data_IF_423489582292
#
_entry.id   IF_423489582292
#
_cell.length_a   1.000
_cell.length_b   1.000
_cell.length_c   1.000
_cell.angle_alpha   90.00
_cell.angle_beta   90.00
_cell.angle_gamma   90.00
#
_symmetry.space_group_name_H-M   'P 1'
#
loop_
_entity.id
_entity.type
_entity.pdbx_description
1 polymer ?
2 non-polymer ?
3 water ?
#
# COMPACT_ATOMS: atom_id res chain seq x y z
N UNK A 1 27.02 4.49 -4.93
CA UNK A 1 25.70 4.89 -5.50
C UNK A 1 24.92 5.70 -4.48
N UNK A 2 24.87 7.01 -4.70
CA UNK A 2 24.25 7.93 -3.77
C UNK A 2 22.76 7.61 -3.56
N UNK A 3 22.10 7.18 -4.63
CA UNK A 3 20.67 6.89 -4.56
C UNK A 3 20.44 5.68 -3.68
N UNK A 4 21.23 4.64 -3.90
CA UNK A 4 21.09 3.43 -3.12
C UNK A 4 21.40 3.75 -1.66
N UNK A 5 22.36 4.62 -1.42
CA UNK A 5 22.67 5.02 -0.05
C UNK A 5 21.48 5.70 0.64
N UNK A 6 20.72 6.47 -0.12
CA UNK A 6 19.53 7.14 0.43
C UNK A 6 18.51 6.14 0.94
N UNK A 7 18.46 4.97 0.32
CA UNK A 7 17.56 3.92 0.76
C UNK A 7 18.16 3.15 1.94
N UNK A 8 19.41 2.73 1.80
CA UNK A 8 20.05 1.90 2.84
C UNK A 8 20.09 2.62 4.21
N UNK A 9 20.35 3.92 4.20
CA UNK A 9 20.40 4.72 5.41
C UNK A 9 19.07 4.79 6.14
N UNK A 10 17.99 4.42 5.46
CA UNK A 10 16.64 4.51 5.99
C UNK A 10 16.03 3.14 6.27
N UNK A 11 16.86 2.11 6.29
CA UNK A 11 16.43 0.83 6.81
C UNK A 11 16.82 0.75 8.27
N UNK A 12 15.85 0.45 9.12
CA UNK A 12 16.07 0.30 10.56
C UNK A 12 15.99 -1.16 10.96
N UNK A 13 16.87 -1.60 11.83
CA UNK A 13 16.89 -3.00 12.25
C UNK A 13 16.43 -3.17 13.70
N UNK A 14 15.51 -4.13 13.90
CA UNK A 14 14.99 -4.45 15.24
C UNK A 14 15.32 -5.89 15.60
N UNK A 15 16.37 -6.10 16.40
CA UNK A 15 16.68 -7.47 16.82
C UNK A 15 15.55 -8.09 17.65
N UNK A 16 15.40 -9.40 17.52
CA UNK A 16 14.47 -10.18 18.33
C UNK A 16 13.00 -9.78 18.14
N UNK A 17 12.67 -9.34 16.94
CA UNK A 17 11.29 -9.14 16.52
C UNK A 17 11.08 -9.80 15.17
N UNK A 18 10.06 -10.65 15.06
CA UNK A 18 9.08 -10.86 16.11
C UNK A 18 9.45 -11.96 17.11
N UNK A 19 10.54 -12.67 16.85
CA UNK A 19 11.00 -13.71 17.74
C UNK A 19 12.47 -13.53 18.03
N UNK A 20 12.94 -14.08 19.17
CA UNK A 20 14.36 -13.97 19.50
C UNK A 20 15.27 -14.59 18.42
N UNK A 21 16.34 -13.89 18.05
CA UNK A 21 17.40 -14.47 17.21
C UNK A 21 17.42 -13.89 15.81
N UNK A 22 16.29 -13.37 15.39
CA UNK A 22 16.17 -12.76 14.09
C UNK A 22 16.30 -11.24 14.18
N UNK A 23 16.29 -10.60 13.02
CA UNK A 23 16.38 -9.15 12.95
C UNK A 23 15.37 -8.66 11.95
N UNK A 24 14.39 -7.91 12.43
CA UNK A 24 13.38 -7.34 11.56
C UNK A 24 13.95 -6.13 10.87
N UNK A 25 13.85 -6.09 9.54
CA UNK A 25 14.29 -4.94 8.77
C UNK A 25 13.08 -4.04 8.48
N UNK A 26 13.08 -2.86 9.11
CA UNK A 26 11.94 -1.93 9.04
C UNK A 26 12.18 -0.96 7.89
N UNK A 27 11.30 -0.96 6.90
CA UNK A 27 11.43 -0.04 5.77
C UNK A 27 10.60 1.24 5.96
N UNK A 28 9.92 1.36 7.10
CA UNK A 28 9.10 2.56 7.35
C UNK A 28 9.85 3.90 7.14
N UNK A 29 11.14 3.99 7.54
CA UNK A 29 11.78 5.30 7.35
C UNK A 29 11.98 5.68 5.88
N UNK A 30 12.00 4.70 5.00
CA UNK A 30 12.12 4.96 3.57
C UNK A 30 10.88 5.73 3.11
N UNK A 31 9.72 5.34 3.63
CA UNK A 31 8.46 6.00 3.23
C UNK A 31 8.37 7.41 3.81
N UNK A 32 8.97 7.61 5.00
CA UNK A 32 8.85 8.88 5.69
C UNK A 32 9.75 9.96 5.09
N UNK A 33 10.82 9.53 4.43
CA UNK A 33 11.75 10.46 3.79
C UNK A 33 11.48 10.46 2.29
N UNK A 34 10.89 11.56 1.79
CA UNK A 34 10.44 11.49 0.40
C UNK A 34 11.58 11.30 -0.61
N UNK A 35 12.78 11.75 -0.27
CA UNK A 35 13.94 11.52 -1.16
C UNK A 35 14.31 10.04 -1.20
N UNK A 36 14.22 9.37 -0.07
CA UNK A 36 14.50 7.94 0.04
C UNK A 36 13.49 7.14 -0.77
N UNK A 37 12.21 7.45 -0.59
CA UNK A 37 11.16 6.75 -1.31
C UNK A 37 11.32 6.94 -2.82
N UNK A 38 11.55 8.18 -3.24
CA UNK A 38 11.78 8.47 -4.65
C UNK A 38 12.97 7.68 -5.21
N UNK A 39 14.03 7.57 -4.41
CA UNK A 39 15.23 6.83 -4.84
C UNK A 39 14.91 5.35 -5.01
N UNK A 40 14.17 4.78 -4.08
CA UNK A 40 13.84 3.36 -4.12
C UNK A 40 13.02 3.06 -5.38
N UNK A 41 12.01 3.86 -5.64
CA UNK A 41 11.15 3.64 -6.79
C UNK A 41 11.96 3.82 -8.07
N UNK A 42 12.80 4.84 -8.09
CA UNK A 42 13.63 5.09 -9.26
C UNK A 42 14.61 3.97 -9.56
N UNK A 43 15.26 3.43 -8.53
CA UNK A 43 16.19 2.34 -8.70
C UNK A 43 15.47 1.08 -9.23
N UNK A 44 14.28 0.80 -8.70
CA UNK A 44 13.53 -0.36 -9.15
C UNK A 44 13.07 -0.16 -10.59
N UNK A 45 12.57 1.02 -10.90
CA UNK A 45 12.07 1.30 -12.24
C UNK A 45 13.19 1.21 -13.28
N UNK A 46 14.34 1.78 -12.95
CA UNK A 46 15.48 1.77 -13.88
C UNK A 46 15.94 0.32 -14.15
N UNK A 47 16.00 -0.49 -13.09
CA UNK A 47 16.34 -1.88 -13.26
C UNK A 47 15.35 -2.59 -14.18
N UNK A 48 14.06 -2.35 -13.97
CA UNK A 48 13.05 -3.08 -14.75
C UNK A 48 13.03 -2.66 -16.21
N UNK A 49 13.20 -1.36 -16.46
CA UNK A 49 13.29 -0.88 -17.85
C UNK A 49 14.53 -1.42 -18.52
N UNK A 50 15.63 -1.50 -17.78
CA UNK A 50 16.90 -1.98 -18.35
C UNK A 50 16.87 -3.48 -18.63
N UNK A 51 15.97 -4.19 -17.95
CA UNK A 51 15.93 -5.64 -18.01
C UNK A 51 14.81 -6.15 -18.93
N UNK A 52 13.73 -5.39 -19.04
CA UNK A 52 12.54 -5.86 -19.76
C UNK A 52 12.07 -4.94 -20.86
N UNK A 53 12.73 -3.79 -21.02
CA UNK A 53 12.28 -2.82 -22.01
C UNK A 53 10.81 -2.52 -21.84
N UNK A 54 10.04 -2.65 -22.92
CA UNK A 54 8.62 -2.35 -22.86
C UNK A 54 7.71 -3.56 -22.66
N UNK A 55 8.27 -4.68 -22.21
CA UNK A 55 7.50 -5.93 -22.18
C UNK A 55 6.58 -6.10 -20.98
N UNK A 56 6.72 -5.24 -19.96
CA UNK A 56 5.90 -5.39 -18.76
C UNK A 56 4.51 -4.82 -19.00
N UNK A 57 3.47 -5.59 -18.71
CA UNK A 57 2.10 -5.11 -18.84
C UNK A 57 1.58 -4.49 -17.54
N UNK A 58 1.88 -5.15 -16.42
CA UNK A 58 1.37 -4.74 -15.10
C UNK A 58 2.39 -5.01 -14.03
N UNK A 59 2.31 -4.19 -12.97
CA UNK A 59 2.95 -4.50 -11.71
C UNK A 59 1.91 -5.17 -10.81
N UNK A 60 2.33 -6.20 -10.08
CA UNK A 60 1.46 -6.82 -9.08
C UNK A 60 2.02 -6.53 -7.73
N UNK A 61 1.23 -5.88 -6.89
CA UNK A 61 1.69 -5.51 -5.55
C UNK A 61 1.12 -6.47 -4.53
N UNK A 62 1.94 -6.87 -3.57
CA UNK A 62 1.51 -7.83 -2.53
C UNK A 62 1.05 -7.15 -1.23
N UNK A 63 -0.12 -7.56 -0.75
CA UNK A 63 -0.70 -7.08 0.52
C UNK A 63 0.20 -7.50 1.68
N UNK A 64 0.57 -6.58 2.58
CA UNK A 64 0.15 -5.19 2.52
C UNK A 64 1.31 -4.22 2.21
N UNK A 65 2.55 -4.59 2.52
CA UNK A 65 3.64 -3.62 2.33
C UNK A 65 4.10 -3.51 0.88
N UNK A 66 3.80 -4.51 0.06
CA UNK A 66 3.98 -4.35 -1.36
C UNK A 66 3.08 -3.27 -1.97
N UNK A 67 1.94 -3.03 -1.33
CA UNK A 67 1.01 -1.98 -1.75
C UNK A 67 1.66 -0.60 -1.64
N UNK A 68 2.63 -0.47 -0.76
CA UNK A 68 3.32 0.80 -0.56
C UNK A 68 4.19 1.17 -1.75
N UNK A 69 4.67 0.17 -2.48
CA UNK A 69 5.60 0.41 -3.56
C UNK A 69 4.99 0.17 -4.93
N UNK A 70 4.04 -0.76 -5.01
CA UNK A 70 3.46 -1.18 -6.28
C UNK A 70 2.92 -0.06 -7.13
N UNK A 71 2.01 0.75 -6.58
CA UNK A 71 1.42 1.79 -7.42
C UNK A 71 2.41 2.85 -7.85
N UNK A 72 3.33 3.25 -6.96
CA UNK A 72 4.32 4.25 -7.35
C UNK A 72 5.26 3.71 -8.42
N UNK A 73 5.62 2.44 -8.31
CA UNK A 73 6.47 1.80 -9.30
C UNK A 73 5.74 1.69 -10.62
N UNK A 74 4.49 1.25 -10.57
CA UNK A 74 3.67 1.17 -11.75
C UNK A 74 3.58 2.55 -12.43
N UNK A 75 3.26 3.56 -11.65
CA UNK A 75 3.14 4.92 -12.20
C UNK A 75 4.42 5.37 -12.87
N UNK A 76 5.56 5.10 -12.23
CA UNK A 76 6.85 5.49 -12.80
C UNK A 76 7.09 4.83 -14.17
N UNK A 77 6.56 3.62 -14.35
CA UNK A 77 6.72 2.85 -15.57
C UNK A 77 5.59 3.06 -16.58
N UNK A 78 4.59 3.85 -16.19
CA UNK A 78 3.43 4.12 -17.02
C UNK A 78 2.42 2.96 -17.09
N UNK A 79 2.43 2.13 -16.04
CA UNK A 79 1.64 0.88 -16.03
C UNK A 79 0.58 0.92 -14.94
N UNK A 80 -0.42 0.07 -15.08
CA UNK A 80 -1.32 -0.20 -13.99
C UNK A 80 -0.76 -1.20 -13.00
N UNK A 81 -1.40 -1.25 -11.84
CA UNK A 81 -1.02 -2.15 -10.77
C UNK A 81 -2.21 -3.06 -10.44
N UNK A 82 -1.96 -4.37 -10.37
CA UNK A 82 -2.96 -5.29 -9.88
C UNK A 82 -2.59 -5.76 -8.48
N UNK A 83 -3.59 -6.21 -7.73
CA UNK A 83 -3.43 -6.49 -6.33
C UNK A 83 -3.56 -7.96 -6.01
N UNK A 84 -2.65 -8.45 -5.19
CA UNK A 84 -2.78 -9.74 -4.60
C UNK A 84 -2.99 -9.53 -3.11
N UNK A 85 -4.09 -10.04 -2.58
CA UNK A 85 -4.55 -9.68 -1.27
C UNK A 85 -4.61 -10.86 -0.34
N UNK A 86 -4.54 -10.59 0.94
CA UNK A 86 -4.84 -11.62 1.93
C UNK A 86 -6.27 -12.14 1.68
N UNK A 87 -6.45 -13.45 1.79
CA UNK A 87 -7.73 -14.05 1.46
C UNK A 87 -8.88 -13.45 2.26
N UNK A 88 -10.02 -13.27 1.59
CA UNK A 88 -11.27 -12.85 2.26
C UNK A 88 -11.65 -11.39 2.02
N UNK A 89 -10.83 -10.67 1.27
CA UNK A 89 -11.00 -9.22 1.12
C UNK A 89 -11.56 -8.82 -0.24
N UNK A 90 -11.39 -9.67 -1.24
CA UNK A 90 -11.72 -9.32 -2.61
C UNK A 90 -13.12 -9.81 -2.98
N UNK A 91 -13.91 -8.94 -3.64
CA UNK A 91 -15.19 -9.35 -4.19
C UNK A 91 -14.99 -10.06 -5.52
N UNK A 92 -16.04 -10.73 -5.99
CA UNK A 92 -15.98 -11.44 -7.28
C UNK A 92 -15.29 -12.79 -7.13
N UNK A 93 -15.22 -13.55 -8.22
CA UNK A 93 -14.59 -14.86 -8.21
C UNK A 93 -13.08 -14.75 -8.01
N UNK A 94 -12.53 -15.62 -7.15
CA UNK A 94 -11.14 -15.57 -6.81
C UNK A 94 -10.48 -16.94 -6.85
N UNK A 95 -9.15 -16.90 -6.89
CA UNK A 95 -8.28 -18.04 -6.66
C UNK A 95 -7.47 -17.70 -5.43
N UNK A 96 -7.08 -18.72 -4.67
CA UNK A 96 -6.22 -18.48 -3.50
C UNK A 96 -5.13 -19.54 -3.36
N UNK A 97 -4.09 -19.21 -2.59
CA UNK A 97 -2.94 -20.07 -2.47
C UNK A 97 -2.36 -19.96 -1.07
N UNK A 98 -2.23 -21.09 -0.39
CA UNK A 98 -1.69 -21.11 0.95
C UNK A 98 -0.19 -21.24 0.92
N UNK A 99 0.44 -20.90 2.04
CA UNK A 99 1.87 -21.02 2.22
C UNK A 99 2.09 -20.86 3.71
N UNK A 100 3.23 -21.29 4.22
CA UNK A 100 3.49 -21.20 5.65
C UNK A 100 4.06 -19.83 6.01
N UNK A 101 3.51 -19.23 7.06
CA UNK A 101 3.99 -17.99 7.62
C UNK A 101 4.29 -18.28 9.08
N UNK A 104 2.09 -21.38 11.25
CA UNK A 104 0.92 -21.94 10.60
C UNK A 104 0.85 -21.54 9.14
N UNK A 105 -0.36 -21.22 8.67
CA UNK A 105 -0.58 -20.94 7.25
C UNK A 105 -1.28 -19.62 7.02
N UNK A 106 -0.97 -18.99 5.90
CA UNK A 106 -1.67 -17.81 5.44
C UNK A 106 -2.14 -18.09 4.02
N UNK A 107 -3.08 -17.30 3.53
CA UNK A 107 -3.55 -17.45 2.15
C UNK A 107 -3.59 -16.11 1.44
N UNK A 108 -3.08 -16.09 0.21
CA UNK A 108 -3.19 -14.94 -0.66
C UNK A 108 -4.27 -15.23 -1.70
N UNK A 109 -4.81 -14.18 -2.28
CA UNK A 109 -5.95 -14.31 -3.18
C UNK A 109 -5.86 -13.29 -4.32
N UNK A 110 -6.40 -13.64 -5.48
CA UNK A 110 -6.45 -12.72 -6.60
C UNK A 110 -7.78 -12.91 -7.33
N UNK A 111 -8.31 -11.83 -7.89
CA UNK A 111 -9.53 -11.91 -8.68
C UNK A 111 -9.24 -12.67 -9.97
N UNK A 112 -10.14 -13.58 -10.33
CA UNK A 112 -9.94 -14.41 -11.54
C UNK A 112 -9.79 -13.52 -12.77
N UNK A 113 -10.32 -12.29 -12.69
CA UNK A 113 -10.26 -11.36 -13.83
C UNK A 113 -9.15 -10.30 -13.74
N UNK A 114 -8.20 -10.48 -12.83
CA UNK A 114 -7.14 -9.49 -12.67
C UNK A 114 -6.25 -9.37 -13.91
N UNK A 115 -6.04 -10.51 -14.58
CA UNK A 115 -5.16 -10.56 -15.75
C UNK A 115 -5.72 -11.51 -16.76
N UNK A 116 -5.34 -11.29 -18.02
CA UNK A 116 -5.70 -12.18 -19.11
C UNK A 116 -4.55 -13.11 -19.41
N UNK A 117 -4.83 -14.30 -19.96
CA UNK A 117 -3.75 -15.18 -20.31
C UNK A 117 -2.73 -14.50 -21.19
N UNK A 118 -1.46 -14.71 -20.86
CA UNK A 118 -0.37 -14.18 -21.66
C UNK A 118 0.16 -12.84 -21.21
N UNK A 119 -0.60 -12.14 -20.35
CA UNK A 119 -0.14 -10.84 -19.89
C UNK A 119 1.07 -11.00 -18.99
N UNK A 120 1.97 -10.01 -19.05
CA UNK A 120 3.28 -10.10 -18.44
C UNK A 120 3.39 -9.17 -17.26
N UNK A 121 3.84 -9.71 -16.14
CA UNK A 121 3.73 -9.01 -14.87
C UNK A 121 5.04 -9.09 -14.10
N UNK A 122 5.31 -8.06 -13.31
CA UNK A 122 6.40 -8.07 -12.36
C UNK A 122 5.80 -7.91 -10.98
N UNK A 123 6.23 -8.75 -10.04
CA UNK A 123 5.66 -8.77 -8.71
C UNK A 123 6.57 -7.97 -7.81
N UNK A 124 5.99 -7.15 -6.94
CA UNK A 124 6.79 -6.37 -6.00
C UNK A 124 6.30 -6.53 -4.56
N UNK A 125 7.28 -6.68 -3.66
CA UNK A 125 7.00 -6.68 -2.22
C UNK A 125 8.14 -5.91 -1.56
N UNK A 126 7.99 -5.59 -0.28
CA UNK A 126 9.02 -4.84 0.39
C UNK A 126 10.29 -5.66 0.65
N UNK A 127 10.11 -6.91 1.04
CA UNK A 127 11.23 -7.72 1.49
C UNK A 127 10.98 -9.19 1.15
N UNK A 128 12.03 -9.86 0.69
CA UNK A 128 12.03 -11.30 0.45
C UNK A 128 12.79 -12.01 1.57
N UNK A 129 12.12 -12.94 2.24
CA UNK A 129 12.75 -13.74 3.28
C UNK A 129 12.80 -15.20 2.83
N UNK A 130 11.92 -16.04 3.33
CA UNK A 130 11.89 -17.45 2.88
C UNK A 130 11.42 -17.57 1.43
N UNK A 131 10.69 -16.57 0.96
CA UNK A 131 10.16 -16.59 -0.40
C UNK A 131 8.76 -17.19 -0.48
N UNK A 132 8.20 -17.57 0.66
CA UNK A 132 6.88 -18.20 0.68
C UNK A 132 5.80 -17.29 0.12
N UNK A 133 5.82 -16.03 0.53
CA UNK A 133 4.81 -15.07 0.10
C UNK A 133 4.91 -14.82 -1.41
N UNK A 134 6.11 -14.52 -1.88
CA UNK A 134 6.31 -14.28 -3.30
C UNK A 134 6.02 -15.53 -4.14
N UNK A 135 6.32 -16.70 -3.59
CA UNK A 135 6.05 -17.93 -4.29
C UNK A 135 4.54 -18.14 -4.49
N UNK A 136 3.76 -17.85 -3.44
CA UNK A 136 2.31 -17.93 -3.52
C UNK A 136 1.76 -16.97 -4.57
N UNK A 137 2.30 -15.76 -4.61
CA UNK A 137 1.88 -14.78 -5.60
C UNK A 137 2.17 -15.30 -7.00
N UNK A 138 3.37 -15.86 -7.19
CA UNK A 138 3.75 -16.39 -8.50
C UNK A 138 2.83 -17.52 -8.92
N UNK A 139 2.46 -18.39 -7.98
CA UNK A 139 1.54 -19.49 -8.26
C UNK A 139 0.18 -18.97 -8.73
N UNK A 140 -0.36 -18.00 -8.01
CA UNK A 140 -1.65 -17.43 -8.38
C UNK A 140 -1.58 -16.86 -9.78
N UNK A 141 -0.54 -16.08 -10.06
CA UNK A 141 -0.44 -15.47 -11.37
C UNK A 141 -0.31 -16.52 -12.46
N UNK A 142 0.42 -17.60 -12.17
CA UNK A 142 0.58 -18.68 -13.12
C UNK A 142 -0.74 -19.36 -13.41
N UNK A 143 -1.60 -19.40 -12.40
CA UNK A 143 -2.91 -20.02 -12.56
C UNK A 143 -3.85 -19.19 -13.42
N UNK A 144 -3.56 -17.89 -13.54
CA UNK A 144 -4.26 -17.01 -14.48
C UNK A 144 -3.60 -17.07 -15.86
N UNK A 145 -2.57 -17.89 -15.98
CA UNK A 145 -1.80 -17.99 -17.20
C UNK A 145 -1.08 -16.72 -17.54
N UNK A 146 -0.77 -15.91 -16.53
CA UNK A 146 0.05 -14.74 -16.77
C UNK A 146 1.50 -15.17 -16.77
N UNK A 147 2.35 -14.38 -17.42
CA UNK A 147 3.77 -14.64 -17.42
C UNK A 147 4.46 -13.73 -16.41
N UNK A 148 5.05 -14.33 -15.39
CA UNK A 148 5.76 -13.55 -14.38
C UNK A 148 7.19 -13.33 -14.87
N UNK A 149 7.51 -12.08 -15.19
CA UNK A 149 8.82 -11.76 -15.77
C UNK A 149 9.90 -11.70 -14.72
N UNK A 150 9.53 -11.27 -13.51
CA UNK A 150 10.49 -11.04 -12.45
C UNK A 150 9.75 -10.73 -11.18
N UNK A 151 10.38 -11.01 -10.05
CA UNK A 151 9.93 -10.54 -8.75
C UNK A 151 11.00 -9.59 -8.21
N UNK A 152 10.58 -8.51 -7.57
CA UNK A 152 11.51 -7.55 -7.01
C UNK A 152 11.12 -7.16 -5.59
N UNK A 153 12.11 -6.71 -4.82
CA UNK A 153 11.88 -6.20 -3.47
C UNK A 153 12.94 -5.16 -3.13
N UNK A 154 12.72 -4.40 -2.05
CA UNK A 154 13.76 -3.50 -1.57
C UNK A 154 14.88 -4.29 -0.89
N UNK A 155 14.49 -5.30 -0.12
CA UNK A 155 15.43 -6.03 0.74
C UNK A 155 15.29 -7.52 0.52
N UNK A 156 16.42 -8.22 0.59
CA UNK A 156 16.47 -9.68 0.48
C UNK A 156 17.32 -10.18 1.64
N UNK A 157 16.82 -11.19 2.35
CA UNK A 157 17.57 -11.85 3.42
C UNK A 157 18.18 -13.14 2.88
N UNK A 158 19.44 -13.03 2.47
CA UNK A 158 20.03 -14.03 1.58
C UNK A 158 20.22 -15.40 2.23
N UNK A 159 20.41 -15.44 3.54
CA UNK A 159 20.61 -16.72 4.22
C UNK A 159 19.36 -17.61 4.17
N UNK A 160 18.22 -17.03 3.85
CA UNK A 160 16.96 -17.78 3.83
C UNK A 160 16.66 -18.37 2.44
N UNK A 161 17.49 -18.02 1.46
CA UNK A 161 17.47 -18.63 0.12
C UNK A 161 16.10 -18.56 -0.57
N UNK A 162 15.41 -17.45 -0.40
CA UNK A 162 14.15 -17.23 -1.11
C UNK A 162 14.31 -17.15 -2.61
N UNK A 163 15.46 -16.64 -3.05
CA UNK A 163 15.79 -16.50 -4.48
C UNK A 163 15.70 -17.87 -5.19
N UNK A 164 16.31 -18.87 -4.56
CA UNK A 164 16.29 -20.23 -5.11
C UNK A 164 14.86 -20.77 -5.19
N UNK A 165 14.05 -20.41 -4.20
CA UNK A 165 12.68 -20.86 -4.14
C UNK A 165 11.85 -20.35 -5.33
N UNK A 166 12.18 -19.15 -5.82
CA UNK A 166 11.45 -18.54 -6.95
C UNK A 166 11.94 -19.02 -8.30
N UNK A 167 13.21 -19.40 -8.37
CA UNK A 167 13.80 -19.87 -9.62
C UNK A 167 12.83 -20.88 -10.24
N UNK A 168 12.63 -20.79 -11.56
CA UNK A 168 13.50 -20.05 -12.44
C UNK A 168 13.04 -18.62 -12.75
N UNK A 169 12.05 -18.13 -12.02
CA UNK A 169 11.66 -16.73 -12.17
C UNK A 169 12.77 -15.85 -11.59
N UNK A 170 13.25 -14.86 -12.37
CA UNK A 170 14.31 -13.99 -11.90
C UNK A 170 13.89 -13.16 -10.70
N UNK A 171 14.86 -12.83 -9.87
CA UNK A 171 14.62 -12.00 -8.71
C UNK A 171 15.68 -10.91 -8.60
N UNK A 172 15.26 -9.75 -8.13
CA UNK A 172 16.14 -8.60 -7.92
C UNK A 172 15.74 -7.86 -6.66
N UNK A 173 16.75 -7.55 -5.83
CA UNK A 173 16.57 -6.71 -4.65
C UNK A 173 17.55 -5.55 -4.68
N UNK A 174 17.17 -4.43 -4.07
CA UNK A 174 18.06 -3.29 -3.97
C UNK A 174 19.18 -3.57 -2.97
N UNK A 175 18.81 -4.22 -1.86
CA UNK A 175 19.71 -4.40 -0.73
C UNK A 175 19.64 -5.82 -0.21
N UNK A 176 20.77 -6.32 0.25
CA UNK A 176 20.84 -7.68 0.76
C UNK A 176 21.45 -7.68 2.15
N UNK A 177 20.84 -8.46 3.04
CA UNK A 177 21.41 -8.74 4.37
C UNK A 177 21.44 -10.25 4.55
N UNK A 178 22.27 -10.73 5.46
CA UNK A 178 22.25 -12.17 5.74
C UNK A 178 20.82 -12.56 6.17
N UNK B 1 -16.10 17.46 -14.39
CA UNK B 1 -14.63 17.27 -14.24
C UNK B 1 -14.20 15.95 -14.91
N UNK B 2 -13.45 16.06 -15.99
CA UNK B 2 -13.07 14.88 -16.75
C UNK B 2 -12.11 14.01 -15.95
N UNK B 3 -11.27 14.63 -15.13
CA UNK B 3 -10.37 13.87 -14.27
C UNK B 3 -11.18 13.03 -13.29
N UNK B 4 -12.23 13.62 -12.73
CA UNK B 4 -13.02 12.91 -11.74
C UNK B 4 -13.74 11.77 -12.42
N UNK B 5 -14.16 12.01 -13.66
CA UNK B 5 -14.82 10.98 -14.43
C UNK B 5 -13.91 9.78 -14.66
N UNK B 6 -12.63 10.01 -14.86
CA UNK B 6 -11.65 8.94 -15.02
C UNK B 6 -11.60 8.05 -13.79
N UNK B 7 -11.88 8.62 -12.61
CA UNK B 7 -11.87 7.86 -11.39
C UNK B 7 -13.20 7.14 -11.22
N UNK B 8 -14.30 7.88 -11.38
CA UNK B 8 -15.63 7.34 -11.13
C UNK B 8 -15.93 6.14 -12.04
N UNK B 9 -15.50 6.23 -13.29
CA UNK B 9 -15.82 5.19 -14.25
C UNK B 9 -15.01 3.90 -13.99
N UNK B 10 -14.07 3.96 -13.05
CA UNK B 10 -13.27 2.78 -12.69
C UNK B 10 -13.60 2.26 -11.29
N UNK B 11 -14.67 2.74 -10.70
CA UNK B 11 -15.21 2.12 -9.51
C UNK B 11 -16.22 1.07 -9.92
N UNK B 12 -16.06 -0.11 -9.37
CA UNK B 12 -16.90 -1.25 -9.71
C UNK B 12 -17.71 -1.64 -8.47
N UNK B 13 -19.02 -1.78 -8.59
CA UNK B 13 -19.85 -2.03 -7.43
C UNK B 13 -20.40 -3.45 -7.44
N UNK B 14 -20.18 -4.16 -6.34
CA UNK B 14 -20.60 -5.54 -6.17
C UNK B 14 -21.71 -5.65 -5.13
N UNK B 15 -22.89 -6.06 -5.55
CA UNK B 15 -23.97 -6.21 -4.58
C UNK B 15 -23.76 -7.43 -3.69
N UNK B 16 -24.29 -7.35 -2.48
CA UNK B 16 -24.27 -8.48 -1.53
C UNK B 16 -22.89 -8.95 -1.13
N UNK B 17 -21.95 -8.03 -1.03
CA UNK B 17 -20.61 -8.34 -0.54
C UNK B 17 -20.19 -7.31 0.48
N UNK B 18 -19.81 -7.75 1.68
CA UNK B 18 -19.65 -9.17 1.98
C UNK B 18 -20.92 -9.84 2.51
N UNK B 19 -21.96 -9.05 2.74
CA UNK B 19 -23.19 -9.56 3.32
C UNK B 19 -24.37 -9.18 2.44
N UNK B 20 -25.46 -9.96 2.50
CA UNK B 20 -26.59 -9.57 1.67
C UNK B 20 -27.05 -8.14 1.97
N UNK B 21 -27.25 -7.36 0.92
CA UNK B 21 -27.87 -6.03 1.03
C UNK B 21 -26.86 -4.89 0.96
N UNK B 22 -25.60 -5.22 1.17
CA UNK B 22 -24.49 -4.28 1.13
C UNK B 22 -23.94 -4.20 -0.29
N UNK B 23 -23.54 -3.01 -0.72
CA UNK B 23 -22.87 -2.87 -2.00
C UNK B 23 -21.42 -2.48 -1.77
N UNK B 24 -20.50 -3.33 -2.21
CA UNK B 24 -19.08 -3.11 -2.04
C UNK B 24 -18.57 -2.28 -3.20
N UNK B 25 -17.87 -1.19 -2.90
CA UNK B 25 -17.26 -0.39 -3.94
C UNK B 25 -15.82 -0.81 -4.12
N UNK B 26 -15.54 -1.39 -5.28
CA UNK B 26 -14.21 -1.95 -5.59
C UNK B 26 -13.40 -0.87 -6.33
N UNK B 27 -12.33 -0.42 -5.71
CA UNK B 27 -11.45 0.58 -6.27
C UNK B 27 -10.29 -0.02 -7.05
N UNK B 28 -10.23 -1.34 -7.14
CA UNK B 28 -9.10 -1.96 -7.79
C UNK B 28 -8.92 -1.54 -9.28
N UNK B 29 -10.02 -1.31 -10.03
CA UNK B 29 -9.79 -0.85 -11.42
C UNK B 29 -9.13 0.54 -11.54
N UNK B 30 -9.25 1.35 -10.51
CA UNK B 30 -8.56 2.64 -10.49
C UNK B 30 -7.06 2.40 -10.49
N UNK B 31 -6.61 1.42 -9.71
CA UNK B 31 -5.17 1.09 -9.64
C UNK B 31 -4.67 0.49 -10.96
N UNK B 32 -5.54 -0.25 -11.63
CA UNK B 32 -5.15 -1.00 -12.81
C UNK B 32 -5.04 -0.13 -14.06
N UNK B 33 -5.74 1.02 -14.04
CA UNK B 33 -5.69 1.99 -15.14
C UNK B 33 -4.81 3.16 -14.74
N UNK B 34 -3.61 3.26 -15.33
CA UNK B 34 -2.69 4.26 -14.77
C UNK B 34 -3.22 5.70 -14.89
N UNK B 35 -4.04 5.98 -15.90
CA UNK B 35 -4.61 7.32 -16.03
C UNK B 35 -5.61 7.61 -14.91
N UNK B 36 -6.33 6.59 -14.49
CA UNK B 36 -7.30 6.72 -13.40
C UNK B 36 -6.59 6.95 -12.07
N UNK B 37 -5.56 6.16 -11.80
CA UNK B 37 -4.80 6.34 -10.57
C UNK B 37 -4.16 7.74 -10.52
N UNK B 38 -3.56 8.16 -11.62
CA UNK B 38 -2.96 9.48 -11.70
C UNK B 38 -3.98 10.58 -11.42
N UNK B 39 -5.18 10.43 -11.98
CA UNK B 39 -6.23 11.41 -11.78
C UNK B 39 -6.63 11.48 -10.31
N UNK B 40 -6.78 10.32 -9.68
CA UNK B 40 -7.17 10.27 -8.27
C UNK B 40 -6.14 10.97 -7.39
N UNK B 41 -4.87 10.67 -7.60
CA UNK B 41 -3.82 11.27 -6.78
C UNK B 41 -3.77 12.79 -7.04
N UNK B 42 -3.91 13.17 -8.31
CA UNK B 42 -3.90 14.58 -8.66
C UNK B 42 -5.02 15.36 -8.00
N UNK B 43 -6.22 14.81 -8.00
CA UNK B 43 -7.38 15.50 -7.45
C UNK B 43 -7.24 15.64 -5.94
N UNK B 44 -6.74 14.59 -5.29
CA UNK B 44 -6.53 14.65 -3.84
C UNK B 44 -5.46 15.66 -3.49
N UNK B 45 -4.36 15.63 -4.23
CA UNK B 45 -3.25 16.57 -3.97
C UNK B 45 -3.69 18.01 -4.19
N UNK B 46 -4.46 18.26 -5.23
CA UNK B 46 -4.89 19.63 -5.55
C UNK B 46 -5.81 20.14 -4.44
N UNK B 47 -6.73 19.29 -3.97
CA UNK B 47 -7.58 19.66 -2.84
C UNK B 47 -6.75 20.01 -1.60
N UNK B 48 -5.79 19.15 -1.27
CA UNK B 48 -5.02 19.32 -0.05
C UNK B 48 -4.15 20.56 -0.10
N UNK B 49 -3.53 20.81 -1.24
CA UNK B 49 -2.74 22.04 -1.40
C UNK B 49 -3.62 23.29 -1.34
N UNK B 50 -4.80 23.22 -1.96
CA UNK B 50 -5.70 24.37 -1.98
C UNK B 50 -6.30 24.67 -0.62
N UNK B 51 -6.38 23.65 0.22
CA UNK B 51 -7.01 23.77 1.54
C UNK B 51 -6.00 24.08 2.66
N UNK B 52 -4.79 23.50 2.57
CA UNK B 52 -3.82 23.57 3.65
C UNK B 52 -2.51 24.25 3.27
N UNK B 53 -2.32 24.54 1.99
CA UNK B 53 -1.10 25.19 1.56
C UNK B 53 0.11 24.41 2.02
N UNK B 54 1.03 25.07 2.71
CA UNK B 54 2.23 24.39 3.20
C UNK B 54 2.15 23.85 4.61
N UNK B 55 0.94 23.74 5.16
CA UNK B 55 0.79 23.33 6.57
C UNK B 55 0.99 21.85 6.80
N UNK B 56 0.81 21.02 5.77
CA UNK B 56 0.92 19.58 5.97
C UNK B 56 2.38 19.17 6.11
N UNK B 57 2.67 18.38 7.14
CA UNK B 57 4.02 17.85 7.32
C UNK B 57 4.17 16.43 6.77
N UNK B 58 3.15 15.60 6.98
CA UNK B 58 3.16 14.20 6.54
C UNK B 58 1.77 13.74 6.13
N UNK B 59 1.74 12.77 5.23
CA UNK B 59 0.56 11.97 4.97
C UNK B 59 0.65 10.73 5.85
N UNK B 60 -0.48 10.32 6.43
CA UNK B 60 -0.57 9.07 7.16
C UNK B 60 -1.45 8.13 6.39
N UNK B 61 -0.89 7.00 5.98
CA UNK B 61 -1.63 6.01 5.22
C UNK B 61 -2.14 4.91 6.12
N UNK B 62 -3.39 4.50 5.90
CA UNK B 62 -4.00 3.46 6.71
C UNK B 62 -3.85 2.06 6.06
N UNK B 63 -3.39 1.10 6.86
CA UNK B 63 -3.25 -0.30 6.44
C UNK B 63 -4.63 -0.88 6.13
N UNK B 64 -4.80 -1.53 4.96
CA UNK B 64 -3.76 -1.64 3.94
C UNK B 64 -4.13 -0.94 2.61
N UNK B 65 -5.40 -0.60 2.39
CA UNK B 65 -5.73 0.05 1.12
C UNK B 65 -5.34 1.54 1.10
N UNK B 66 -5.16 2.14 2.27
CA UNK B 66 -4.57 3.47 2.34
C UNK B 66 -3.12 3.47 1.91
N UNK B 67 -2.47 2.32 2.05
CA UNK B 67 -1.08 2.15 1.63
C UNK B 67 -0.98 2.31 0.12
N UNK B 68 -2.06 2.03 -0.59
CA UNK B 68 -2.05 2.13 -2.06
C UNK B 68 -2.00 3.57 -2.53
N UNK B 69 -2.54 4.49 -1.72
CA UNK B 69 -2.65 5.88 -2.15
C UNK B 69 -1.74 6.81 -1.40
N UNK B 70 -1.44 6.48 -0.15
CA UNK B 70 -0.68 7.39 0.71
C UNK B 70 0.67 7.79 0.16
N UNK B 71 1.51 6.82 -0.22
CA UNK B 71 2.84 7.19 -0.71
C UNK B 71 2.82 8.04 -1.98
N UNK B 72 1.96 7.69 -2.94
CA UNK B 72 1.86 8.47 -4.16
C UNK B 72 1.35 9.87 -3.88
N UNK B 73 0.39 9.98 -2.96
CA UNK B 73 -0.13 11.28 -2.59
C UNK B 73 0.95 12.11 -1.90
N UNK B 74 1.64 11.49 -0.95
CA UNK B 74 2.75 12.16 -0.30
C UNK B 74 3.79 12.63 -1.31
N UNK B 75 4.19 11.73 -2.21
CA UNK B 75 5.20 12.09 -3.22
C UNK B 75 4.76 13.28 -4.04
N UNK B 76 3.49 13.27 -4.46
CA UNK B 76 2.97 14.37 -5.26
C UNK B 76 3.04 15.70 -4.51
N UNK B 77 2.94 15.65 -3.18
CA UNK B 77 2.96 16.84 -2.35
C UNK B 77 4.38 17.21 -1.83
N UNK B 78 5.35 16.37 -2.17
CA UNK B 78 6.73 16.54 -1.71
C UNK B 78 6.93 16.17 -0.25
N UNK B 79 6.08 15.29 0.25
CA UNK B 79 6.03 14.93 1.66
C UNK B 79 6.35 13.47 1.88
N UNK B 80 6.75 13.13 3.10
CA UNK B 80 6.83 11.74 3.49
C UNK B 80 5.49 11.18 3.92
N UNK B 81 5.47 9.86 4.08
CA UNK B 81 4.28 9.14 4.46
C UNK B 81 4.61 8.28 5.69
N UNK B 82 3.79 8.41 6.74
CA UNK B 82 3.88 7.54 7.89
C UNK B 82 2.76 6.53 7.83
N UNK B 83 2.93 5.42 8.55
CA UNK B 83 2.06 4.26 8.40
C UNK B 83 1.32 3.97 9.67
N UNK B 84 0.03 3.73 9.54
CA UNK B 84 -0.77 3.20 10.62
C UNK B 84 -1.16 1.78 10.24
N UNK B 85 -0.78 0.82 11.06
CA UNK B 85 -0.88 -0.60 10.74
C UNK B 85 -1.91 -1.31 11.58
N UNK B 86 -2.39 -2.45 11.10
CA UNK B 86 -3.06 -3.41 11.98
C UNK B 86 -2.10 -3.86 13.08
N UNK B 87 -2.61 -4.06 14.30
CA UNK B 87 -1.75 -4.30 15.46
C UNK B 87 -0.96 -5.59 15.36
N UNK B 88 0.25 -5.59 15.91
CA UNK B 88 1.12 -6.76 15.90
C UNK B 88 2.14 -6.76 14.77
N UNK B 89 2.08 -5.74 13.92
CA UNK B 89 2.89 -5.71 12.70
C UNK B 89 4.16 -4.86 12.85
N UNK B 90 4.07 -3.80 13.64
CA UNK B 90 5.17 -2.83 13.75
C UNK B 90 6.14 -3.22 14.86
N UNK B 91 7.46 -3.11 14.59
CA UNK B 91 8.46 -3.35 15.61
C UNK B 91 8.70 -2.12 16.48
N UNK B 92 9.36 -2.31 17.61
CA UNK B 92 9.71 -1.19 18.49
C UNK B 92 8.51 -0.67 19.26
N UNK B 93 8.71 0.43 19.99
CA UNK B 93 7.65 0.94 20.83
C UNK B 93 6.52 1.49 19.98
N UNK B 94 5.29 1.15 20.35
CA UNK B 94 4.11 1.56 19.62
C UNK B 94 3.00 2.00 20.56
N UNK B 95 2.01 2.65 19.99
CA UNK B 95 0.74 2.84 20.65
C UNK B 95 -0.29 2.14 19.82
N UNK B 96 -1.34 1.64 20.47
CA UNK B 96 -2.39 0.96 19.76
C UNK B 96 -3.74 1.40 20.29
N UNK B 97 -4.75 1.29 19.44
CA UNK B 97 -6.12 1.60 19.83
C UNK B 97 -7.00 0.53 19.21
N UNK B 98 -7.94 0.03 20.00
CA UNK B 98 -8.86 -0.99 19.52
C UNK B 98 -10.20 -0.34 19.23
N UNK B 99 -10.75 -0.61 18.04
CA UNK B 99 -12.03 -0.04 17.64
C UNK B 99 -12.99 -1.15 17.20
N UNK B 105 -13.52 -6.84 16.38
CA UNK B 105 -12.84 -5.71 16.98
C UNK B 105 -11.36 -5.72 16.62
N UNK B 106 -10.96 -4.85 15.70
CA UNK B 106 -9.57 -4.76 15.27
C UNK B 106 -8.81 -3.72 16.08
N UNK B 107 -7.48 -3.74 15.95
CA UNK B 107 -6.63 -2.77 16.62
C UNK B 107 -5.66 -2.16 15.62
N UNK B 108 -5.46 -0.85 15.71
CA UNK B 108 -4.47 -0.16 14.89
C UNK B 108 -3.23 0.13 15.71
N UNK B 109 -2.12 0.35 15.02
CA UNK B 109 -0.83 0.52 15.69
C UNK B 109 0.00 1.56 14.96
N UNK B 110 0.81 2.32 15.70
CA UNK B 110 1.74 3.24 15.08
C UNK B 110 3.01 3.30 15.91
N UNK B 111 4.15 3.47 15.25
CA UNK B 111 5.42 3.56 15.97
C UNK B 111 5.49 4.88 16.75
N UNK B 112 6.01 4.84 17.97
CA UNK B 112 6.01 6.03 18.83
C UNK B 112 6.80 7.18 18.22
N UNK B 113 7.79 6.87 17.39
CA UNK B 113 8.60 7.93 16.78
C UNK B 113 8.17 8.28 15.35
N UNK B 114 6.97 7.85 14.95
CA UNK B 114 6.45 8.19 13.63
C UNK B 114 6.31 9.72 13.44
N UNK B 115 5.91 10.42 14.49
CA UNK B 115 5.69 11.86 14.45
C UNK B 115 6.13 12.47 15.75
N UNK B 116 6.54 13.74 15.71
CA UNK B 116 6.86 14.51 16.92
C UNK B 116 5.66 15.38 17.30
N UNK B 117 5.57 15.77 18.57
CA UNK B 117 4.49 16.67 18.95
C UNK B 117 4.47 17.95 18.11
N UNK B 118 3.27 18.30 17.64
CA UNK B 118 3.08 19.53 16.88
C UNK B 118 3.10 19.34 15.38
N UNK B 119 3.51 18.17 14.90
CA UNK B 119 3.51 17.91 13.48
C UNK B 119 2.09 17.66 12.98
N UNK B 120 1.86 18.07 11.74
CA UNK B 120 0.53 18.15 11.17
C UNK B 120 0.42 17.13 10.07
N UNK B 121 -0.68 16.39 10.09
CA UNK B 121 -0.84 15.20 9.26
C UNK B 121 -2.21 15.18 8.59
N UNK B 122 -2.25 14.65 7.36
CA UNK B 122 -3.51 14.31 6.72
C UNK B 122 -3.56 12.79 6.61
N UNK B 123 -4.69 12.22 7.02
CA UNK B 123 -4.88 10.76 6.99
C UNK B 123 -5.60 10.37 5.70
N UNK B 124 -5.12 9.33 5.05
CA UNK B 124 -5.77 8.86 3.82
C UNK B 124 -6.12 7.38 3.90
N UNK B 125 -7.33 7.07 3.45
CA UNK B 125 -7.75 5.66 3.27
C UNK B 125 -8.50 5.60 1.94
N UNK B 126 -8.79 4.40 1.44
CA UNK B 126 -9.50 4.30 0.18
C UNK B 126 -10.98 4.69 0.31
N UNK B 127 -11.60 4.34 1.42
CA UNK B 127 -13.04 4.52 1.52
C UNK B 127 -13.44 4.77 2.95
N UNK B 128 -14.39 5.69 3.14
CA UNK B 128 -14.96 5.97 4.45
C UNK B 128 -16.36 5.38 4.50
N UNK B 129 -16.57 4.47 5.45
CA UNK B 129 -17.88 3.85 5.65
C UNK B 129 -18.46 4.36 6.97
N UNK B 130 -18.40 3.55 8.03
CA UNK B 130 -18.88 4.00 9.34
C UNK B 130 -17.98 5.08 9.96
N UNK B 131 -16.73 5.14 9.50
CA UNK B 131 -15.78 6.08 10.04
C UNK B 131 -15.01 5.52 11.24
N UNK B 132 -15.28 4.27 11.60
CA UNK B 132 -14.60 3.63 12.72
C UNK B 132 -13.08 3.58 12.57
N UNK B 133 -12.63 3.15 11.38
CA UNK B 133 -11.21 2.99 11.13
C UNK B 133 -10.51 4.35 11.18
N UNK B 134 -11.07 5.32 10.48
CA UNK B 134 -10.46 6.65 10.42
C UNK B 134 -10.48 7.33 11.80
N UNK B 135 -11.54 7.09 12.55
CA UNK B 135 -11.65 7.65 13.87
C UNK B 135 -10.56 7.12 14.78
N UNK B 136 -10.33 5.82 14.70
CA UNK B 136 -9.26 5.19 15.47
C UNK B 136 -7.89 5.75 15.07
N UNK B 137 -7.67 5.97 13.79
CA UNK B 137 -6.40 6.53 13.33
C UNK B 137 -6.18 7.91 13.93
N UNK B 138 -7.22 8.74 13.89
CA UNK B 138 -7.15 10.09 14.43
C UNK B 138 -6.78 10.06 15.90
N UNK B 139 -7.42 9.18 16.66
CA UNK B 139 -7.10 9.06 18.08
C UNK B 139 -5.64 8.68 18.32
N UNK B 140 -5.16 7.68 17.57
CA UNK B 140 -3.77 7.27 17.68
C UNK B 140 -2.81 8.43 17.44
N UNK B 141 -3.06 9.15 16.36
CA UNK B 141 -2.21 10.29 16.02
C UNK B 141 -2.25 11.35 17.10
N UNK B 142 -3.44 11.57 17.65
CA UNK B 142 -3.63 12.54 18.72
C UNK B 142 -2.78 12.18 19.91
N UNK B 143 -2.59 10.89 20.16
CA UNK B 143 -1.81 10.47 21.32
C UNK B 143 -0.30 10.70 21.14
N UNK B 144 0.14 10.89 19.89
CA UNK B 144 1.49 11.34 19.60
C UNK B 144 1.59 12.86 19.66
N UNK B 145 0.47 13.50 19.97
CA UNK B 145 0.37 14.95 19.97
C UNK B 145 0.56 15.55 18.58
N UNK B 146 0.22 14.76 17.57
CA UNK B 146 0.16 15.28 16.21
C UNK B 146 -1.19 15.95 16.01
N UNK B 147 -1.22 16.91 15.10
CA UNK B 147 -2.44 17.58 14.73
C UNK B 147 -2.96 17.00 13.42
N UNK B 148 -4.15 16.42 13.46
CA UNK B 148 -4.78 15.91 12.25
C UNK B 148 -5.55 17.02 11.55
N UNK B 149 -5.03 17.46 10.41
CA UNK B 149 -5.63 18.56 9.66
C UNK B 149 -6.91 18.15 8.93
N UNK B 150 -6.93 16.92 8.43
CA UNK B 150 -8.01 16.45 7.58
C UNK B 150 -7.86 14.95 7.40
N UNK B 151 -8.97 14.27 7.15
CA UNK B 151 -8.97 12.92 6.65
C UNK B 151 -9.56 12.93 5.24
N UNK B 152 -8.99 12.15 4.34
CA UNK B 152 -9.47 12.06 2.97
C UNK B 152 -9.59 10.63 2.49
N UNK B 153 -10.48 10.41 1.53
CA UNK B 153 -10.64 9.10 0.90
C UNK B 153 -11.06 9.28 -0.55
N UNK B 154 -11.02 8.20 -1.32
CA UNK B 154 -11.54 8.24 -2.66
C UNK B 154 -13.06 8.21 -2.63
N UNK B 155 -13.61 7.37 -1.76
CA UNK B 155 -15.04 7.11 -1.72
C UNK B 155 -15.59 7.30 -0.32
N UNK B 156 -16.80 7.84 -0.25
CA UNK B 156 -17.52 8.01 1.01
C UNK B 156 -18.92 7.45 0.84
N UNK B 157 -19.36 6.66 1.83
CA UNK B 157 -20.71 6.08 1.83
C UNK B 157 -21.57 6.93 2.76
N UNK B 158 -22.26 7.89 2.17
CA UNK B 158 -22.83 8.99 2.95
C UNK B 158 -23.96 8.56 3.91
N UNK B 159 -24.65 7.49 3.59
CA UNK B 159 -25.77 7.10 4.44
C UNK B 159 -25.27 6.54 5.79
N UNK B 160 -23.97 6.26 5.91
CA UNK B 160 -23.41 5.74 7.15
C UNK B 160 -22.86 6.83 8.06
N UNK B 161 -22.89 8.06 7.59
CA UNK B 161 -22.57 9.23 8.40
C UNK B 161 -21.21 9.14 9.10
N UNK B 162 -20.22 8.61 8.38
CA UNK B 162 -18.83 8.64 8.87
C UNK B 162 -18.26 10.03 9.05
N UNK B 163 -18.67 10.97 8.20
CA UNK B 163 -18.19 12.35 8.25
C UNK B 163 -18.50 12.96 9.63
N UNK B 164 -19.73 12.73 10.10
CA UNK B 164 -20.17 13.24 11.41
C UNK B 164 -19.34 12.64 12.55
N UNK B 165 -18.95 11.39 12.39
CA UNK B 165 -18.12 10.73 13.40
C UNK B 165 -16.76 11.40 13.56
N UNK B 166 -16.20 11.89 12.46
CA UNK B 166 -14.86 12.49 12.48
C UNK B 166 -14.84 13.92 12.99
N UNK B 167 -15.96 14.61 12.84
CA UNK B 167 -16.08 15.99 13.31
C UNK B 167 -15.48 16.08 14.70
N UNK B 168 -14.70 17.13 14.98
CA UNK B 168 -14.63 18.30 14.12
C UNK B 168 -13.48 18.27 13.11
N UNK B 169 -12.79 17.16 13.00
CA UNK B 169 -11.76 17.02 11.99
C UNK B 169 -12.42 17.01 10.62
N UNK B 170 -11.96 17.88 9.72
CA UNK B 170 -12.57 17.94 8.38
C UNK B 170 -12.36 16.66 7.57
N UNK B 171 -13.28 16.39 6.66
CA UNK B 171 -13.21 15.22 5.81
C UNK B 171 -13.51 15.59 4.37
N UNK B 172 -12.82 14.97 3.44
CA UNK B 172 -13.03 15.16 2.01
C UNK B 172 -12.95 13.84 1.27
N UNK B 173 -13.92 13.59 0.38
CA UNK B 173 -13.88 12.45 -0.51
C UNK B 173 -14.02 12.88 -1.96
N UNK B 174 -13.43 12.12 -2.88
CA UNK B 174 -13.62 12.41 -4.31
C UNK B 174 -15.02 12.07 -4.76
N UNK B 175 -15.55 10.95 -4.28
CA UNK B 175 -16.82 10.42 -4.74
C UNK B 175 -17.69 10.00 -3.58
N UNK B 176 -19.00 10.19 -3.75
CA UNK B 176 -19.96 9.86 -2.70
C UNK B 176 -21.02 8.91 -3.24
N UNK B 177 -21.32 7.87 -2.48
CA UNK B 177 -22.46 7.01 -2.79
C UNK B 177 -23.32 6.90 -1.55
N UNK B 178 -24.62 6.75 -1.74
CA UNK B 178 -25.45 6.52 -0.57
C UNK B 178 -24.80 5.38 0.23
#
# INVERSE_FOLDING_TARGET
>A
DSELQLVEQRIRSFPDFPTPGVVFRDISPVLKDPASFRAAIGLLARHLKATHGGRIDYIAGLDSRGFLFGPSLAQELGLGCVLIRKRGKLPGPTLWASYSLEYGKAELEIQKDALEPGQRVVVVDDLLATGGTMNAACELLGRLQAEVLECVSLVELTSLKGREKLAPVPFFSLLQYE
>B
DSELQLVEQRIRSFPDFPTPGVVFRDISPVLKDPASFRAAIGLLARHLKATHGGRIDYIAGLDSRGFLFGPSLAQELGLGCVLIRKRGKLPGPTLWASYSLEYGKAELEIQKDALEPGQRVVVVDDLLATGGTMNAACELLGRLQAEVLECVSLVELTSLKGREKLAPVPFFSLLQYE
#
